data_IF_726086058973
#
_entry.id   IF_726086058973
#
_cell.length_a   1.000
_cell.length_b   1.000
_cell.length_c   1.000
_cell.angle_alpha   90.00
_cell.angle_beta   90.00
_cell.angle_gamma   90.00
#
_symmetry.space_group_name_H-M   'P 1'
#
loop_
_entity.id
_entity.type
_entity.pdbx_description
1 polymer ?
#
# COMPACT_ATOMS: atom_id res chain seq x y z
N UNK A 1 -28.03 -48.03 -0.01
CA UNK A 1 -27.18 -47.62 -0.76
C UNK A 1 -27.96 -45.87 -1.29
N UNK A 2 -28.81 -45.88 -1.11
CA UNK A 2 -29.75 -44.22 -1.57
C UNK A 2 -29.99 -43.42 -0.43
N UNK A 3 -30.15 -44.10 0.67
CA UNK A 3 -30.29 -43.09 1.74
C UNK A 3 -28.92 -42.49 2.63
N UNK A 4 -28.04 -42.93 2.92
CA UNK A 4 -26.44 -42.76 2.45
C UNK A 4 -26.08 -41.86 1.67
N UNK A 5 -26.17 -41.61 0.76
CA UNK A 5 -25.87 -40.70 -0.36
C UNK A 5 -26.87 -39.40 -0.40
N UNK A 6 -27.97 -39.66 -0.08
CA UNK A 6 -28.99 -37.90 -0.02
C UNK A 6 -28.43 -37.36 1.51
N UNK A 7 -28.12 -38.41 2.06
CA UNK A 7 -27.39 -37.42 3.65
C UNK A 7 -26.28 -37.34 3.21
N UNK A 8 -24.90 -37.26 2.33
CA UNK A 8 -24.23 -37.23 2.04
C UNK A 8 -24.28 -35.83 1.25
N UNK A 9 -25.02 -36.02 0.38
CA UNK A 9 -25.23 -34.61 -0.52
C UNK A 9 -25.92 -33.53 0.02
N UNK A 10 -26.89 -33.67 1.36
CA UNK A 10 -27.28 -32.65 1.84
C UNK A 10 -26.34 -32.10 2.72
N UNK A 11 -25.73 -33.04 3.41
CA UNK A 11 -24.24 -32.43 4.29
C UNK A 11 -23.12 -31.69 3.11
N UNK A 12 -23.21 -32.29 2.10
CA UNK A 12 -22.04 -31.21 1.24
C UNK A 12 -22.97 -29.90 0.73
N UNK A 13 -24.37 -29.59 0.82
CA UNK A 13 -25.05 -28.74 0.49
C UNK A 13 -25.22 -27.63 1.29
N UNK A 14 -25.34 -28.22 2.75
CA UNK A 14 -25.48 -27.55 3.64
C UNK A 14 -24.03 -26.78 4.30
N UNK A 15 -22.82 -27.23 3.80
CA UNK A 15 -21.71 -26.79 4.52
C UNK A 15 -21.47 -26.25 2.98
N UNK A 16 -21.58 -26.01 1.81
CA UNK A 16 -21.80 -24.92 0.84
C UNK A 16 -22.43 -23.79 1.12
N UNK A 17 -23.47 -24.24 1.44
CA UNK A 17 -24.64 -22.74 2.09
C UNK A 17 -24.25 -22.21 3.83
N UNK A 18 -23.47 -22.97 4.19
CA UNK A 18 -22.65 -22.53 5.29
C UNK A 18 -21.71 -21.30 4.58
N UNK A 19 -20.63 -22.32 4.13
CA UNK A 19 -19.74 -21.67 3.50
C UNK A 19 -19.68 -20.26 2.92
N UNK A 20 -20.89 -20.55 2.20
CA UNK A 20 -21.41 -18.70 1.08
C UNK A 20 -21.98 -17.74 2.07
N UNK A 21 -22.56 -17.97 3.45
CA UNK A 21 -23.20 -17.50 3.59
C UNK A 21 -22.14 -17.06 4.52
N UNK A 22 -21.14 -17.39 5.21
CA UNK A 22 -19.87 -16.80 5.76
C UNK A 22 -19.09 -15.80 4.88
N UNK A 23 -18.67 -16.35 3.84
CA UNK A 23 -18.23 -15.42 2.70
C UNK A 23 -18.99 -13.87 2.27
N UNK A 24 -20.04 -13.92 2.75
CA UNK A 24 -20.99 -12.35 2.64
C UNK A 24 -20.75 -11.78 3.67
N UNK A 25 -20.28 -12.16 4.71
CA UNK A 25 -20.37 -11.79 6.01
C UNK A 25 -19.02 -10.80 6.16
N UNK A 26 -17.92 -11.76 5.72
CA UNK A 26 -16.40 -11.07 5.84
C UNK A 26 -16.11 -10.92 4.57
N UNK A 27 -15.30 -10.08 4.03
CA UNK A 27 -14.52 -9.01 3.29
C UNK A 27 -12.59 -9.22 3.64
N UNK A 28 -11.73 -9.47 2.66
CA UNK A 28 -10.38 -9.37 3.00
C UNK A 28 -9.95 -8.83 2.13
N UNK A 29 -8.78 -8.01 2.26
CA UNK A 29 -7.98 -7.48 1.30
C UNK A 29 -6.55 -7.48 1.31
N UNK A 30 -5.86 -8.06 0.69
CA UNK A 30 -4.47 -8.32 0.77
C UNK A 30 -3.70 -6.97 0.57
N UNK A 31 -2.49 -6.47 1.24
CA UNK A 31 -1.77 -5.05 0.80
C UNK A 31 -0.55 -5.30 0.76
N UNK A 32 0.16 -4.51 -0.37
CA UNK A 32 1.77 -4.84 -0.81
C UNK A 32 2.32 -3.58 -0.48
N UNK A 33 3.37 -3.02 -0.35
CA UNK A 33 3.99 -1.38 -0.49
C UNK A 33 4.64 -1.36 -1.34
N UNK A 34 5.77 -0.63 -1.29
CA UNK A 34 6.92 -0.73 -1.98
C UNK A 34 7.57 -2.10 -2.87
N UNK A 35 7.13 -2.20 -3.82
CA UNK A 35 7.72 -3.88 -4.50
C UNK A 35 8.93 -3.70 -4.84
N UNK A 36 9.41 -2.49 -5.72
CA UNK A 36 10.81 -2.15 -6.96
C UNK A 36 11.06 -3.07 -7.22
N UNK A 37 10.23 -3.80 -7.98
CA UNK A 37 10.45 -4.57 -9.43
C UNK A 37 11.38 -4.07 -10.63
N UNK A 38 12.58 -4.90 -10.31
CA UNK A 38 13.78 -4.16 -10.83
C UNK A 38 14.67 -5.15 -11.35
N UNK A 39 14.96 -4.71 -13.37
CA UNK A 39 16.43 -6.05 -14.06
C UNK A 39 16.77 -4.95 -14.42
N UNK A 40 17.73 -5.41 -14.47
CA UNK A 40 19.25 -4.99 -14.85
C UNK A 40 19.43 -4.48 -15.96
N UNK A 41 18.56 -5.71 -17.42
CA UNK A 41 18.44 -5.10 -18.39
C UNK A 41 17.36 -4.17 -19.14
N UNK A 42 16.56 -3.53 -17.85
CA UNK A 42 15.94 -2.40 -18.12
C UNK A 42 16.13 -1.18 -17.57
N UNK A 43 17.58 -1.24 -17.73
CA UNK A 43 18.43 0.12 -17.51
C UNK A 43 19.02 0.27 -18.65
N UNK A 44 19.39 2.10 -18.68
CA UNK A 44 20.37 2.34 -19.51
C UNK A 44 21.70 2.48 -18.83
N UNK A 45 22.35 1.65 -18.98
CA UNK A 45 23.43 1.52 -18.05
C UNK A 45 24.79 3.06 -18.08
N UNK A 46 24.90 3.40 -19.79
CA UNK A 46 25.41 4.62 -19.82
C UNK A 46 25.26 5.43 -19.32
N UNK A 47 23.89 6.00 -18.82
CA UNK A 47 22.78 7.05 -18.17
C UNK A 47 23.73 6.86 -17.02
N UNK A 48 23.33 5.34 -16.43
CA UNK A 48 23.52 4.79 -14.88
C UNK A 48 25.01 5.38 -14.25
N UNK A 49 25.35 4.64 -15.01
CA UNK A 49 26.81 5.25 -14.90
C UNK A 49 27.61 6.71 -14.35
N UNK A 50 26.20 7.53 -14.97
CA UNK A 50 27.11 9.45 -14.55
C UNK A 50 26.27 9.43 -13.13
N UNK A 51 25.56 8.33 -12.30
CA UNK A 51 24.76 8.70 -10.79
C UNK A 51 25.49 7.24 -10.25
N UNK A 52 26.37 7.69 -9.45
CA UNK A 52 26.77 6.49 -8.99
C UNK A 52 25.72 5.57 -7.59
N UNK A 53 24.95 6.94 -7.29
CA UNK A 53 23.97 6.38 -6.02
C UNK A 53 23.32 5.60 -6.71
N UNK A 54 22.79 6.08 -7.66
CA UNK A 54 21.66 5.41 -8.44
C UNK A 54 21.75 3.64 -8.73
N UNK A 55 23.85 3.95 -9.83
CA UNK A 55 24.07 2.78 -10.07
C UNK A 55 23.99 1.67 -8.71
N UNK A 56 24.60 2.23 -7.77
CA UNK A 56 24.69 1.72 -6.91
C UNK A 56 23.35 0.80 -5.99
N UNK A 57 22.15 1.68 -5.74
CA UNK A 57 20.87 1.28 -6.07
C UNK A 57 20.66 0.15 -6.26
N UNK A 58 20.28 0.43 -8.34
CA UNK A 58 19.80 -0.65 -8.79
C UNK A 58 21.07 -2.01 -9.05
N UNK A 59 22.19 -1.43 -9.07
CA UNK A 59 23.13 -3.16 -9.21
C UNK A 59 23.27 -3.41 -7.87
N UNK A 60 23.37 -3.30 -6.47
CA UNK A 60 23.01 -4.27 -5.29
C UNK A 60 22.15 -4.32 -4.49
N UNK A 61 21.18 -3.49 -4.94
CA UNK A 61 20.28 -3.10 -3.73
C UNK A 61 18.95 -3.95 -4.67
N UNK A 62 18.33 -3.55 -5.75
CA UNK A 62 16.90 -3.43 -5.75
C UNK A 62 17.06 -5.10 -7.33
N UNK A 63 17.62 -4.87 -8.42
CA UNK A 63 17.94 -5.81 -9.04
C UNK A 63 18.24 -7.23 -8.46
N UNK A 64 19.20 -7.20 -7.34
CA UNK A 64 19.35 -8.33 -6.65
C UNK A 64 18.24 -8.60 -5.62
N UNK A 65 17.20 -8.06 -4.80
CA UNK A 65 16.54 -8.35 -4.29
C UNK A 65 15.63 -9.08 -5.10
N UNK A 66 15.14 -8.47 -6.14
CA UNK A 66 14.27 -8.63 -7.95
C UNK A 66 13.94 -10.06 -7.93
N UNK A 67 15.70 -10.84 -8.07
CA UNK A 67 16.42 -11.39 -8.74
C UNK A 67 16.10 -12.84 -7.41
N UNK A 68 16.42 -12.58 -6.52
CA UNK A 68 16.62 -13.18 -4.81
C UNK A 68 15.16 -13.48 -4.44
N UNK A 69 14.59 -12.79 -4.03
CA UNK A 69 13.20 -12.82 -3.25
C UNK A 69 11.86 -12.71 -3.77
N UNK A 70 11.53 -12.40 -4.91
CA UNK A 70 10.34 -11.97 -5.75
C UNK A 70 10.04 -13.12 -6.08
N UNK A 71 10.94 -14.23 -6.63
CA UNK A 71 9.95 -15.90 -7.23
C UNK A 71 9.30 -16.27 -5.82
N UNK A 72 9.79 -16.36 -4.39
CA UNK A 72 9.77 -16.69 -3.58
C UNK A 72 8.04 -15.67 -3.09
N UNK A 73 8.29 -14.56 -2.48
CA UNK A 73 7.59 -13.68 -2.14
C UNK A 73 5.69 -13.73 -3.24
N UNK A 74 6.43 -13.63 -4.75
CA UNK A 74 5.42 -13.37 -5.89
C UNK A 74 4.33 -14.61 -5.44
N UNK A 75 4.83 -16.15 -4.90
CA UNK A 75 4.42 -17.19 -4.89
C UNK A 75 3.22 -17.28 -3.85
N UNK A 76 4.02 -16.66 -2.55
CA UNK A 76 3.40 -16.20 -1.08
C UNK A 76 2.36 -16.13 -1.40
N UNK A 77 2.24 -14.84 -1.84
CA UNK A 77 1.00 -13.78 -2.07
C UNK A 77 0.16 -14.70 -2.83
N UNK A 78 0.65 -15.01 -4.37
CA UNK A 78 -0.96 -15.95 -4.64
C UNK A 78 -1.37 -17.03 -4.14
N UNK A 79 0.10 -18.16 -3.29
CA UNK A 79 -1.10 -18.98 -2.48
C UNK A 79 -1.52 -18.09 -1.07
N UNK A 80 -1.09 -17.25 -0.66
CA UNK A 80 -2.31 -16.13 -0.13
C UNK A 80 -3.96 -15.86 -0.39
N UNK A 81 -3.32 -15.70 -1.53
CA UNK A 81 -4.93 -15.47 -2.04
C UNK A 81 -5.90 -16.23 -2.47
N UNK A 82 -5.02 -17.49 -2.91
CA UNK A 82 -5.95 -18.58 -3.16
C UNK A 82 -6.34 -19.46 -1.75
N UNK A 83 -5.50 -19.28 -0.48
CA UNK A 83 -5.83 -19.84 1.16
C UNK A 83 -6.97 -19.41 1.12
N UNK A 84 -6.88 -18.02 1.18
CA UNK A 84 -8.04 -17.12 2.25
C UNK A 84 -9.03 -16.70 0.61
N UNK A 85 -9.40 -17.11 -0.38
CA UNK A 85 -10.39 -17.37 -1.30
C UNK A 85 -11.50 -17.92 -0.38
N UNK A 86 -13.02 -17.81 -0.90
CA UNK A 86 -13.56 -16.08 -1.49
C UNK A 86 -13.28 -14.81 -0.89
N UNK A 87 -12.84 -14.89 0.55
CA UNK A 87 -12.89 -13.77 1.57
C UNK A 87 -11.55 -12.44 1.03
N UNK A 88 -11.06 -13.09 0.39
CA UNK A 88 -9.73 -11.79 -0.29
C UNK A 88 -10.64 -11.46 -1.53
N UNK A 89 -11.15 -10.14 -1.62
CA UNK A 89 -11.72 -9.86 -2.68
C UNK A 89 -10.62 -8.70 -3.91
N UNK A 90 -9.20 -8.28 -3.43
CA UNK A 90 -8.31 -7.88 -4.08
C UNK A 90 -7.00 -7.79 -3.55
N UNK A 91 -5.86 -7.36 -4.02
CA UNK A 91 -5.03 -7.49 -4.03
C UNK A 91 -4.62 -5.52 -4.02
N UNK A 92 -4.09 -4.49 -3.05
CA UNK A 92 -4.15 -3.89 -3.11
C UNK A 92 -2.49 -3.09 -2.92
N UNK A 93 -1.88 -2.45 -3.80
CA UNK A 93 -0.67 -2.35 -4.31
C UNK A 93 -0.53 -0.86 -3.88
N UNK A 94 0.37 -0.38 -2.77
CA UNK A 94 0.72 1.18 -2.63
C UNK A 94 1.31 1.89 -3.19
N UNK A 95 1.83 1.84 -4.71
CA UNK A 95 2.80 2.39 -6.01
C UNK A 95 4.38 2.07 -5.45
N UNK A 96 4.92 2.74 -6.30
CA UNK A 96 6.82 1.88 -6.46
C UNK A 96 6.63 0.78 -6.48
N UNK A 97 5.54 0.08 -8.23
CA UNK A 97 5.63 -1.12 -8.57
C UNK A 97 7.15 -1.59 -8.95
N UNK A 98 8.08 -0.12 -9.83
CA UNK A 98 9.24 -0.68 -9.80
C UNK A 98 9.87 0.18 -9.64
N UNK A 99 11.84 0.16 -10.09
CA UNK A 99 12.31 1.25 -9.55
C UNK A 99 12.35 2.16 -9.96
N UNK A 100 11.63 2.48 -11.08
CA UNK A 100 12.29 3.97 -11.91
C UNK A 100 14.09 4.08 -12.34
N UNK A 101 14.22 4.73 -12.66
CA UNK A 101 15.65 4.91 -12.97
C UNK A 101 16.18 4.43 -14.11
N UNK A 102 15.32 4.25 -15.43
CA UNK A 102 15.42 3.21 -16.04
C UNK A 102 16.25 4.27 -17.19
N UNK A 103 16.76 5.42 -17.28
CA UNK A 103 17.41 6.19 -17.92
C UNK A 103 17.45 5.97 -19.87
N UNK A 104 16.20 5.76 -20.14
CA UNK A 104 15.73 6.41 -21.54
C UNK A 104 14.37 6.00 -21.58
N UNK A 105 13.80 6.78 -22.77
CA UNK A 105 12.19 6.56 -22.55
C UNK A 105 11.80 5.06 -23.20
N UNK A 106 12.99 4.20 -23.97
CA UNK A 106 12.44 2.72 -24.45
C UNK A 106 12.42 1.89 -23.02
N UNK A 107 13.56 1.91 -22.42
CA UNK A 107 14.40 1.60 -21.26
C UNK A 107 13.03 1.33 -20.26
N UNK A 108 12.46 2.64 -19.79
CA UNK A 108 11.24 3.06 -18.89
C UNK A 108 9.89 2.44 -19.45
N UNK A 109 9.63 2.15 -20.58
CA UNK A 109 8.51 1.54 -21.18
C UNK A 109 8.92 -0.20 -21.33
N UNK A 110 10.06 -0.42 -21.51
CA UNK A 110 10.79 -2.03 -21.28
C UNK A 110 10.27 -2.26 -19.79
N UNK A 111 11.26 -1.74 -18.64
CA UNK A 111 10.88 -1.66 -17.37
C UNK A 111 9.25 -1.54 -17.03
N UNK A 112 8.52 -0.95 -17.23
CA UNK A 112 7.09 -0.98 -16.36
C UNK A 112 6.31 -2.54 -17.12
N UNK A 113 6.65 -2.71 -18.35
CA UNK A 113 6.04 -3.82 -19.31
C UNK A 113 6.78 -4.99 -18.12
N UNK A 114 8.27 -4.98 -17.74
CA UNK A 114 8.40 -6.03 -16.92
C UNK A 114 7.95 -5.84 -15.92
N UNK A 115 7.73 -5.20 -14.85
CA UNK A 115 6.72 -5.20 -13.75
C UNK A 115 5.88 -5.96 -14.06
N UNK A 116 4.68 -5.03 -14.98
CA UNK A 116 3.69 -5.87 -15.28
C UNK A 116 3.52 -7.20 -15.18
N UNK A 117 4.49 -7.86 -16.31
CA UNK A 117 4.68 -9.15 -16.54
C UNK A 117 5.15 -10.07 -15.28
N UNK A 118 5.08 -9.24 -14.01
CA UNK A 118 6.00 -10.39 -12.83
C UNK A 118 4.86 -9.86 -12.39
N UNK A 119 3.97 -8.98 -12.27
CA UNK A 119 2.37 -8.92 -11.73
C UNK A 119 1.17 -9.96 -11.95
N UNK A 120 1.43 -9.98 -13.37
CA UNK A 120 0.43 -11.41 -14.35
C UNK A 120 0.60 -12.57 -13.99
N UNK A 121 2.28 -12.77 -13.90
CA UNK A 121 2.34 -14.29 -13.53
C UNK A 121 2.15 -15.22 -11.92
N UNK A 122 1.69 -13.46 -11.48
CA UNK A 122 0.93 -14.63 -10.33
C UNK A 122 -0.19 -14.96 -10.37
N UNK A 123 -1.15 -14.61 -11.61
CA UNK A 123 -2.08 -15.78 -11.94
C UNK A 123 -3.53 -15.59 -11.39
N UNK A 124 -3.34 -14.03 -10.42
CA UNK A 124 -4.08 -13.53 -9.17
C UNK A 124 -5.56 -13.75 -9.60
N UNK A 125 -6.85 -14.29 -8.93
CA UNK A 125 -7.74 -14.08 -9.51
C UNK A 125 -9.08 -13.31 -9.06
N UNK A 126 -8.06 -12.03 -8.84
CA UNK A 126 -8.77 -11.18 -8.06
C UNK A 126 -8.32 -10.43 -8.77
N UNK A 127 -9.08 -8.88 -8.30
CA UNK A 127 -8.47 -7.30 -8.95
C UNK A 127 -7.32 -6.99 -8.55
N UNK A 128 -6.44 -6.54 -8.94
CA UNK A 128 -5.03 -5.70 -8.37
C UNK A 128 -4.96 -4.37 -8.66
N UNK A 129 -5.54 -3.42 -7.40
CA UNK A 129 -5.64 -2.08 -7.37
C UNK A 129 -4.02 -1.58 -6.74
N UNK A 130 -3.88 -0.52 -7.59
CA UNK A 130 -3.03 0.05 -7.26
C UNK A 130 -2.54 1.58 -6.97
N UNK A 131 -2.17 2.37 -6.39
CA UNK A 131 -1.51 3.78 -6.94
C UNK A 131 -0.25 3.72 -7.25
N UNK A 132 -0.03 5.16 -7.95
CA UNK A 132 1.01 5.52 -8.11
C UNK A 132 2.22 6.07 -6.52
N UNK A 133 3.67 5.65 -7.09
CA UNK A 133 4.85 5.75 -6.52
C UNK A 133 5.29 6.69 -7.34
N UNK A 134 6.41 7.44 -6.36
CA UNK A 134 7.51 8.39 -6.77
C UNK A 134 8.49 7.73 -8.32
N UNK A 135 8.85 6.73 -7.62
CA UNK A 135 9.56 5.52 -8.25
C UNK A 135 8.74 5.41 -9.54
N UNK A 136 7.60 4.90 -9.91
CA UNK A 136 6.78 4.79 -10.95
C UNK A 136 6.98 5.97 -12.22
N UNK A 137 7.66 7.24 -11.51
CA UNK A 137 7.63 7.99 -12.42
C UNK A 137 8.95 8.94 -12.68
N UNK A 138 10.14 8.19 -12.03
CA UNK A 138 11.50 9.09 -11.50
C UNK A 138 12.71 8.22 -12.75
N UNK A 139 12.87 9.07 -13.60
CA UNK A 139 13.93 9.01 -14.83
C UNK A 139 13.41 9.16 -16.07
N UNK A 140 14.32 9.56 -16.51
CA UNK A 140 13.93 9.72 -18.61
C UNK A 140 12.77 8.82 -18.78
N UNK A 141 11.54 9.37 -19.46
CA UNK A 141 11.03 8.73 -19.80
C UNK A 141 9.85 8.12 -19.20
N UNK A 142 10.04 8.14 -17.80
CA UNK A 142 9.12 7.53 -16.96
C UNK A 142 7.83 7.98 -16.92
N UNK A 143 7.50 8.97 -17.04
CA UNK A 143 6.10 9.68 -16.91
C UNK A 143 5.41 9.38 -18.14
N UNK A 144 6.33 8.83 -19.32
CA UNK A 144 6.01 8.77 -20.06
C UNK A 144 5.17 7.13 -20.58
N UNK A 145 6.30 6.60 -20.34
CA UNK A 145 5.88 4.75 -19.56
C UNK A 145 4.91 4.91 -18.85
N UNK A 146 4.57 5.27 -17.65
CA UNK A 146 3.72 5.60 -16.90
C UNK A 146 2.11 6.00 -17.31
N UNK A 147 1.85 6.79 -18.54
CA UNK A 147 0.63 7.26 -19.33
C UNK A 147 0.47 5.78 -20.22
N UNK A 148 1.47 5.74 -20.83
CA UNK A 148 1.22 4.30 -21.70
C UNK A 148 1.16 3.23 -21.54
N UNK A 149 1.89 2.55 -20.51
CA UNK A 149 1.71 1.29 -19.74
C UNK A 149 0.91 1.08 -18.16
N UNK A 150 1.59 2.29 -17.54
CA UNK A 150 0.76 1.84 -16.21
C UNK A 150 -0.79 1.95 -16.63
N UNK A 151 -1.46 3.21 -16.59
CA UNK A 151 -3.02 3.42 -16.90
C UNK A 151 -3.77 2.29 -17.75
N UNK A 152 -3.13 1.56 -18.75
CA UNK A 152 -4.00 0.43 -19.02
C UNK A 152 -3.79 -0.31 -18.52
N UNK A 153 -2.58 -1.07 -17.58
CA UNK A 153 -2.58 -2.09 -16.67
C UNK A 153 -3.31 -2.24 -15.52
N UNK A 154 -2.80 -0.64 -14.66
CA UNK A 154 -4.37 -0.65 -13.76
C UNK A 154 -5.57 -0.68 -13.92
N UNK A 155 -6.23 -0.16 -15.01
CA UNK A 155 -7.48 -0.09 -15.75
C UNK A 155 -7.62 -1.87 -15.78
N UNK A 156 -7.00 -2.17 -16.62
CA UNK A 156 -7.73 -3.48 -17.22
C UNK A 156 -7.64 -4.81 -15.75
N UNK A 157 -6.44 -4.21 -14.69
CA UNK A 157 -6.42 -5.22 -13.33
C UNK A 157 -7.31 -5.28 -12.57
N UNK A 158 -7.58 -3.79 -11.82
CA UNK A 158 -8.80 -3.02 -11.32
C UNK A 158 -9.82 -2.82 -11.94
N UNK A 159 -10.37 -3.94 -13.32
CA UNK A 159 -11.44 -4.09 -13.64
C UNK A 159 -12.00 -2.86 -14.36
N UNK A 160 -11.32 -1.33 -14.90
CA UNK A 160 -11.93 -0.67 -15.20
C UNK A 160 -11.69 -0.68 -16.71
N UNK A 161 -12.41 0.24 -17.19
CA UNK A 161 -12.48 0.10 -18.62
C UNK A 161 -10.92 0.72 -19.12
N UNK A 162 -10.96 1.85 -18.70
CA UNK A 162 -10.12 2.59 -18.87
C UNK A 162 -9.47 3.67 -17.32
N UNK A 163 -8.43 4.41 -17.55
CA UNK A 163 -7.86 5.44 -16.63
C UNK A 163 -7.47 6.67 -17.47
N UNK A 164 -7.07 7.77 -16.95
CA UNK A 164 -7.21 8.91 -17.58
C UNK A 164 -6.11 9.15 -16.52
N UNK A 165 -5.74 8.93 -15.42
CA UNK A 165 -4.93 9.57 -14.19
C UNK A 165 -5.07 8.60 -13.42
N UNK A 166 -4.15 8.63 -12.29
CA UNK A 166 -3.83 7.85 -11.08
C UNK A 166 -4.75 7.90 -10.01
N UNK A 167 -5.79 8.89 -9.60
CA UNK A 167 -6.76 9.22 -9.25
C UNK A 167 -8.03 8.69 -9.92
N UNK A 168 -8.58 7.94 -9.17
CA UNK A 168 -9.74 6.95 -9.69
C UNK A 168 -9.91 6.03 -8.22
N UNK A 169 -11.59 5.83 -8.73
CA UNK A 169 -12.48 4.96 -7.42
C UNK A 169 -12.90 2.91 -8.10
N UNK A 170 -12.66 2.64 -6.70
CA UNK A 170 -12.49 1.44 -6.85
C UNK A 170 -13.82 1.13 -5.69
N UNK A 171 -15.07 0.38 -5.98
CA UNK A 171 -15.87 0.01 -5.18
C UNK A 171 -15.87 -1.50 -4.89
N UNK A 172 -15.66 -2.89 -4.34
CA UNK A 172 -15.59 -3.63 -4.21
C UNK A 172 -17.00 -4.14 -2.93
N UNK A 173 -18.00 -4.81 -3.28
CA UNK A 173 -19.08 -5.20 -2.12
C UNK A 173 -19.31 -3.38 -2.01
N UNK A 174 -19.42 -3.23 -0.49
CA UNK A 174 -19.16 -2.38 0.61
C UNK A 174 -18.31 -1.70 1.07
N UNK A 175 -17.47 -1.95 0.00
CA UNK A 175 -15.53 -1.21 0.21
C UNK A 175 -15.34 -0.39 -0.90
N UNK A 176 -14.96 1.19 -0.68
CA UNK A 176 -14.15 2.32 -1.27
C UNK A 176 -12.97 1.86 -0.97
N UNK A 177 -12.55 2.06 -2.53
CA UNK A 177 -11.41 2.71 -2.74
C UNK A 177 -11.01 4.00 -3.00
N UNK A 178 -10.32 4.69 -2.59
CA UNK A 178 -10.04 5.89 -3.58
C UNK A 178 -8.67 6.13 -4.01
N UNK A 179 -8.06 6.27 -5.15
CA UNK A 179 -6.48 6.37 -5.06
C UNK A 179 -6.30 7.58 -5.25
N UNK A 180 -5.63 8.43 -4.54
CA UNK A 180 -5.27 9.45 -4.49
C UNK A 180 -3.73 10.16 -4.80
N UNK A 181 -3.57 10.65 -5.98
CA UNK A 181 -2.29 10.94 -6.45
C UNK A 181 -1.99 12.59 -6.15
N UNK A 182 -1.20 12.35 -5.19
CA UNK A 182 -0.48 13.57 -5.14
C UNK A 182 0.70 14.62 -6.11
N UNK A 183 0.64 13.79 -6.82
CA UNK A 183 1.67 14.52 -8.15
C UNK A 183 0.98 14.64 -9.00
N UNK A 184 -0.48 14.38 -9.11
CA UNK A 184 -1.66 15.16 -10.52
C UNK A 184 -1.39 16.57 -10.08
N UNK A 185 -1.08 17.16 -10.83
CA UNK A 185 -0.95 18.99 -11.29
C UNK A 185 -2.45 19.43 -11.44
N UNK A 186 -3.61 18.37 -11.29
CA UNK A 186 -4.77 19.08 -11.32
C UNK A 186 -5.38 19.81 -9.71
N UNK A 187 -5.58 21.22 -9.95
CA UNK A 187 -5.80 21.74 -9.09
C UNK A 187 -6.85 20.91 -8.10
N UNK A 188 -7.87 20.25 -8.90
CA UNK A 188 -9.17 19.88 -8.41
C UNK A 188 -8.92 18.15 -7.84
N UNK A 189 -7.62 17.98 -7.26
CA UNK A 189 -7.26 16.49 -6.91
C UNK A 189 -8.08 16.29 -5.61
N UNK A 190 -7.90 17.17 -4.86
CA UNK A 190 -8.44 16.89 -3.30
C UNK A 190 -10.14 17.03 -3.14
N UNK A 191 -10.78 18.14 -4.28
CA UNK A 191 -12.12 18.47 -4.36
C UNK A 191 -12.51 17.02 -5.13
N UNK A 192 -11.88 15.87 -5.70
CA UNK A 192 -12.30 15.19 -6.43
C UNK A 192 -12.44 14.08 -5.68
N UNK A 193 -11.38 13.84 -4.84
CA UNK A 193 -10.88 12.64 -3.63
C UNK A 193 -12.29 13.64 -2.40
N UNK A 194 -13.03 14.44 -2.13
CA UNK A 194 -13.97 14.90 -1.07
C UNK A 194 -15.37 14.29 -1.77
N UNK A 195 -15.72 14.36 -2.74
CA UNK A 195 -16.59 14.20 -3.96
C UNK A 195 -16.40 12.59 -3.88
N UNK A 196 -15.90 11.91 -4.20
CA UNK A 196 -15.52 10.55 -4.10
C UNK A 196 -15.91 9.89 -2.72
N UNK A 197 -14.98 10.59 -1.33
CA UNK A 197 -15.41 10.00 -0.62
C UNK A 197 -17.09 10.40 0.13
N UNK A 198 -17.36 11.64 -0.25
CA UNK A 198 -18.84 12.15 -0.07
C UNK A 198 -19.97 11.48 -0.66
N UNK A 199 -19.60 11.55 -1.53
CA UNK A 199 -20.98 10.97 -2.85
C UNK A 199 -20.92 9.05 -2.56
N UNK A 200 -19.94 8.37 -2.08
CA UNK A 200 -20.21 7.32 -1.72
C UNK A 200 -21.13 6.53 -0.38
N UNK A 201 -21.89 5.45 -0.79
CA UNK A 201 -22.88 5.11 0.45
C UNK A 201 -21.59 3.98 0.99
N UNK A 202 -20.99 3.56 0.50
CA UNK A 202 -20.39 2.68 1.07
C UNK A 202 -19.71 3.01 2.55
N UNK A 203 -20.19 1.75 2.95
CA UNK A 203 -19.54 2.19 4.78
C UNK A 203 -18.12 1.59 4.92
N UNK A 204 -17.78 1.34 4.30
CA UNK A 204 -16.10 0.70 4.67
C UNK A 204 -15.24 1.75 3.52
N UNK A 205 -14.70 3.00 3.80
CA UNK A 205 -13.92 3.37 3.08
C UNK A 205 -12.24 3.98 3.45
N UNK A 206 -11.66 3.66 1.91
CA UNK A 206 -10.17 3.84 2.20
C UNK A 206 -9.31 4.66 1.13
N UNK A 207 -8.72 6.11 1.86
CA UNK A 207 -8.03 6.50 0.58
C UNK A 207 -6.19 5.94 0.38
N UNK A 208 -6.33 5.51 -0.82
CA UNK A 208 -4.79 5.15 -1.22
C UNK A 208 -3.88 5.59 -1.55
N UNK A 209 -2.80 6.56 -1.54
CA UNK A 209 -1.88 6.79 -1.71
C UNK A 209 -0.60 6.71 -0.99
N UNK A 210 0.50 7.07 -1.89
CA UNK A 210 2.07 6.41 -1.54
C UNK A 210 2.40 6.75 -0.57
N UNK A 211 2.90 8.05 -0.35
CA UNK A 211 3.28 8.74 0.80
C UNK A 211 2.14 9.02 1.73
N UNK A 212 3.04 8.77 3.14
CA UNK A 212 1.95 8.66 4.45
C UNK A 212 1.69 10.49 4.55
N UNK A 213 0.48 11.15 5.03
CA UNK A 213 -0.07 11.98 5.67
C UNK A 213 -0.18 12.22 6.72
N UNK A 214 -0.06 11.62 7.90
CA UNK A 214 1.01 11.35 9.14
C UNK A 214 2.51 11.09 9.33
N UNK A 215 2.86 11.89 10.12
CA UNK A 215 4.59 11.44 9.69
C UNK A 215 4.97 10.48 10.74
N UNK A 216 5.42 9.54 10.47
CA UNK A 216 6.30 8.52 11.17
C UNK A 216 8.04 8.18 11.27
N UNK A 217 8.53 9.37 10.07
CA UNK A 217 9.71 9.46 10.00
C UNK A 217 10.33 10.61 9.52
N UNK A 218 11.19 11.02 8.99
CA UNK A 218 12.20 12.17 8.14
C UNK A 218 11.46 12.14 7.31
N UNK A 219 11.15 11.15 5.90
CA UNK A 219 10.54 11.17 4.97
C UNK A 219 9.48 11.28 4.27
N UNK A 220 8.68 11.95 5.37
CA UNK A 220 7.09 11.77 5.35
C UNK A 220 7.16 13.50 4.55
N UNK A 221 6.94 13.24 3.21
CA UNK A 221 7.41 14.60 2.41
C UNK A 221 5.83 15.59 2.09
N UNK A 222 4.67 14.54 3.14
CA UNK A 222 3.37 15.79 2.84
C UNK A 222 3.64 16.83 4.19
N UNK A 223 4.50 16.20 5.03
CA UNK A 223 4.42 17.18 6.53
C UNK A 223 5.72 18.23 6.21
N UNK A 224 6.84 17.58 5.41
CA UNK A 224 8.45 18.49 5.06
C UNK A 224 8.16 19.03 4.31
N UNK A 225 7.90 18.74 2.92
CA UNK A 225 8.17 19.44 1.65
C UNK A 225 6.82 20.08 0.81
N UNK A 226 5.95 19.68 1.56
CA UNK A 226 4.87 19.62 0.83
C UNK A 226 3.66 20.92 1.31
N UNK A 227 2.75 21.47 1.35
CA UNK A 227 2.08 22.72 0.89
C UNK A 227 1.27 22.27 2.90
N UNK A 228 1.61 22.75 3.49
CA UNK A 228 1.05 22.49 5.16
C UNK A 228 -0.83 22.81 4.68
N UNK A 229 -1.09 23.47 4.03
CA UNK A 229 -2.50 24.37 3.76
C UNK A 229 -3.47 22.85 3.17
N UNK A 230 -2.85 22.58 1.94
CA UNK A 230 -2.94 21.15 1.45
C UNK A 230 -3.05 19.80 2.13
N UNK A 231 -2.28 19.64 3.15
CA UNK A 231 -2.07 18.36 3.79
C UNK A 231 -3.17 18.67 4.88
N UNK A 232 -3.73 19.78 5.99
CA UNK A 232 -4.56 20.09 6.71
C UNK A 232 -5.87 19.71 6.08
N UNK A 233 -6.27 20.46 4.75
CA UNK A 233 -7.45 19.77 3.90
C UNK A 233 -7.79 18.65 3.63
N UNK A 234 -6.42 18.18 3.43
CA UNK A 234 -6.58 16.11 2.87
C UNK A 234 -6.78 15.29 4.59
N UNK A 235 -6.11 15.72 5.56
CA UNK A 235 -6.55 15.54 6.83
C UNK A 235 -8.27 15.52 7.27
N UNK A 236 -8.42 17.28 7.21
CA UNK A 236 -10.02 17.24 6.87
C UNK A 236 -11.11 16.26 6.10
N UNK A 237 -10.50 16.22 5.24
CA UNK A 237 -11.85 15.04 3.78
C UNK A 237 -11.22 14.01 4.74
N UNK A 238 -10.90 13.45 4.74
CA UNK A 238 -10.15 11.71 5.12
C UNK A 238 -10.91 11.78 6.64
N UNK A 239 -10.47 12.59 7.65
CA UNK A 239 -11.49 12.51 9.10
C UNK A 239 -12.85 12.58 8.62
N UNK A 240 -13.48 13.75 8.22
CA UNK A 240 -14.80 13.76 8.11
C UNK A 240 -15.65 12.62 7.28
N UNK A 241 -14.90 11.62 6.32
CA UNK A 241 -15.60 10.50 5.65
C UNK A 241 -15.38 9.30 6.74
N UNK A 242 -14.55 9.35 7.63
CA UNK A 242 -14.07 8.29 7.95
C UNK A 242 -13.00 7.31 7.37
N UNK A 243 -12.57 7.66 6.95
CA UNK A 243 -11.65 7.21 5.61
C UNK A 243 -10.44 6.67 6.46
N UNK A 244 -9.97 5.43 6.14
CA UNK A 244 -8.94 4.81 6.39
C UNK A 244 -7.29 5.11 5.20
N UNK A 245 -6.50 5.76 5.75
CA UNK A 245 -5.24 5.77 5.03
C UNK A 245 -4.37 4.95 4.68
N UNK A 246 -4.17 3.75 3.52
CA UNK A 246 -3.54 2.84 3.17
C UNK A 246 -2.39 3.58 2.09
N UNK A 247 -0.77 3.59 2.85
CA UNK A 247 0.45 4.24 2.04
C UNK A 247 1.67 3.21 2.29
N UNK A 248 2.55 3.76 1.92
CA UNK A 248 3.95 3.23 1.46
C UNK A 248 5.50 4.09 1.78
N UNK A 249 6.25 4.14 0.94
CA UNK A 249 7.56 4.85 0.63
C UNK A 249 8.37 5.05 1.69
N UNK A 250 8.16 4.32 2.93
CA UNK A 250 8.91 4.38 3.70
C UNK A 250 9.78 3.69 3.92
N UNK A 251 9.47 2.18 3.19
CA UNK A 251 9.83 0.61 3.67
C UNK A 251 9.56 0.58 5.24
N UNK A 252 8.46 0.98 5.59
CA UNK A 252 8.67 0.21 7.50
C UNK A 252 7.17 0.01 7.40
N UNK A 253 7.08 -1.08 8.49
CA UNK A 253 5.42 -1.69 8.47
C UNK A 253 5.55 -0.29 10.11
N UNK A 254 3.88 0.50 9.56
CA UNK A 254 3.56 1.07 10.96
C UNK A 254 2.31 1.15 10.51
N UNK A 255 1.15 1.17 11.59
CA UNK A 255 0.04 1.52 12.16
C UNK A 255 -0.03 3.09 12.83
N UNK A 256 -0.48 4.00 12.99
CA UNK A 256 -0.61 4.97 13.62
C UNK A 256 -2.51 5.66 13.46
N UNK A 257 -2.44 6.14 15.00
CA UNK A 257 -4.08 6.93 15.07
C UNK A 257 -3.72 7.84 15.54
N UNK A 258 -4.30 9.26 14.67
CA UNK A 258 -4.25 10.39 14.90
C UNK A 258 -5.80 10.93 14.89
N UNK A 259 -5.92 11.53 16.66
CA UNK A 259 -6.62 12.44 16.45
C UNK A 259 -6.86 14.28 15.58
N UNK A 260 -8.26 13.97 15.15
CA UNK A 260 -8.41 15.35 14.85
C UNK A 260 -9.69 15.65 15.00
N UNK A 261 -9.91 17.53 14.66
CA UNK A 261 -11.41 18.30 15.08
C UNK A 261 -12.59 17.45 14.61
N UNK A 262 -11.90 16.70 13.38
CA UNK A 262 -13.17 15.97 12.91
C UNK A 262 -13.64 14.77 12.74
N UNK A 263 -12.71 13.84 13.88
CA UNK A 263 -12.38 12.56 14.01
C UNK A 263 -11.29 12.02 13.94
N UNK A 264 -11.03 10.89 14.22
CA UNK A 264 -10.00 10.26 14.45
C UNK A 264 -9.27 9.20 12.72
N UNK A 265 -7.68 9.53 12.35
CA UNK A 265 -7.59 9.10 11.76
C UNK A 265 -6.71 7.64 11.22
N UNK A 266 -6.86 6.70 11.11
CA UNK A 266 -6.08 5.65 11.13
C UNK A 266 -4.75 5.83 9.45
N UNK A 267 -3.63 5.47 9.85
CA UNK A 267 -2.95 5.26 8.61
C UNK A 267 -2.21 3.74 8.83
N UNK A 268 -2.60 3.15 7.64
CA UNK A 268 -1.68 2.04 7.24
C UNK A 268 -0.39 2.29 6.61
N UNK A 269 0.63 1.52 6.83
CA UNK A 269 1.89 1.84 5.96
C UNK A 269 2.20 0.44 6.31
N UNK A 270 3.02 -0.02 4.86
CA UNK A 270 3.21 -1.36 4.48
C UNK A 270 4.45 -1.45 3.67
N UNK A 271 5.04 -2.29 4.03
CA UNK A 271 6.48 -2.39 3.33
C UNK A 271 6.59 -3.70 2.79
N UNK A 272 6.91 -4.11 1.32
CA UNK A 272 7.17 -5.07 0.55
C UNK A 272 8.44 -5.37 -0.11
N UNK A 273 9.65 -4.24 0.72
CA UNK A 273 10.67 -4.80 -0.06
C UNK A 273 11.60 -5.61 0.78
N UNK A 274 11.62 -6.85 0.44
CA UNK A 274 12.37 -8.07 0.81
C UNK A 274 13.77 -7.67 0.42
N UNK A 275 14.61 -7.66 1.07
CA UNK A 275 16.12 -7.64 1.20
C UNK A 275 16.81 -8.92 0.95
N UNK A 276 16.73 -9.63 2.27
CA UNK A 276 16.96 -11.00 2.33
C UNK A 276 15.87 -11.97 2.30
N UNK A 277 16.21 -13.55 1.72
CA UNK A 277 15.52 -14.27 2.58
C UNK A 277 15.34 -14.77 3.48
N UNK A 278 16.84 -14.48 4.21
CA UNK A 278 16.86 -15.19 5.71
C UNK A 278 16.85 -13.81 7.10
N UNK A 279 16.32 -12.82 6.50
CA UNK A 279 16.45 -11.87 7.79
C UNK A 279 15.65 -12.45 8.70
N UNK A 280 16.77 -11.65 9.53
CA UNK A 280 15.94 -11.79 11.14
C UNK A 280 14.65 -10.69 11.27
N UNK A 281 13.63 -11.25 11.67
CA UNK A 281 12.80 -10.51 12.26
C UNK A 281 12.74 -9.96 13.69
N UNK A 282 12.72 -8.42 13.21
CA UNK A 282 13.06 -7.85 15.08
C UNK A 282 11.62 -8.06 15.63
N UNK A 283 12.51 -8.23 17.25
CA UNK A 283 11.60 -8.77 18.33
C UNK A 283 10.85 -7.42 18.93
N UNK A 284 11.49 -6.03 18.72
CA UNK A 284 11.11 -4.97 19.31
C UNK A 284 10.41 -4.11 18.88
N UNK A 285 9.07 -3.75 18.73
CA UNK A 285 8.38 -3.06 17.79
C UNK A 285 8.60 -1.37 18.71
N UNK A 286 8.65 -0.21 18.30
CA UNK A 286 8.67 0.98 18.41
C UNK A 286 6.98 1.46 18.40
N UNK A 287 6.71 1.58 19.84
CA UNK A 287 5.06 1.59 20.12
C UNK A 287 5.42 3.77 20.61
N UNK A 288 6.39 4.01 21.14
CA UNK A 288 6.52 5.47 21.54
C UNK A 288 6.15 6.58 20.47
N UNK A 289 5.65 7.47 20.20
CA UNK A 289 5.65 8.55 19.39
C UNK A 289 6.31 9.20 19.51
N UNK A 290 7.46 9.89 18.99
CA UNK A 290 8.00 11.03 19.10
C UNK A 290 9.18 11.78 18.44
N UNK A 291 9.82 12.83 18.52
CA UNK A 291 10.78 12.91 17.84
C UNK A 291 12.58 12.58 17.55
N UNK A 292 12.49 11.52 18.85
CA UNK A 292 13.71 10.41 18.62
C UNK A 292 13.83 9.47 17.76
N UNK A 293 12.75 9.48 16.84
CA UNK A 293 12.32 8.80 15.74
C UNK A 293 13.09 9.07 14.40
N UNK A 294 13.09 10.44 14.71
CA UNK A 294 13.40 10.95 13.32
C UNK A 294 15.16 11.46 12.92
N UNK A 295 15.26 10.95 12.45
CA UNK A 295 16.86 10.99 11.70
C UNK A 295 17.11 11.93 10.90
N UNK A 296 18.22 12.72 10.95
CA UNK A 296 18.96 13.29 9.49
C UNK A 296 19.58 12.58 9.03
N UNK A 297 19.05 12.02 7.83
CA UNK A 297 20.57 11.70 6.83
C UNK A 297 20.92 12.89 6.45
N UNK A 298 22.17 12.81 6.46
CA UNK A 298 23.17 14.03 5.39
C UNK A 298 22.84 14.39 4.43
N UNK A 299 22.49 13.40 3.49
CA UNK A 299 21.91 13.41 2.30
C UNK A 299 20.67 14.54 1.89
N UNK A 300 20.12 14.25 3.24
CA UNK A 300 18.22 15.05 3.15
C UNK A 300 18.28 15.93 3.64
N UNK A 301 19.16 16.43 3.82
CA UNK A 301 19.21 18.23 4.62
C UNK A 301 19.24 18.56 5.82
N UNK A 302 20.44 17.61 6.80
CA UNK A 302 20.64 18.02 8.04
C UNK A 302 20.29 19.70 8.60
N UNK A 303 20.26 20.89 7.81
CA UNK A 303 19.95 21.99 7.68
C UNK A 303 18.05 21.79 8.47
N UNK A 304 17.43 20.90 8.36
CA UNK A 304 15.77 21.17 8.28
C UNK A 304 15.74 20.26 9.59
N UNK A 305 16.88 19.24 10.41
CA UNK A 305 16.22 18.56 11.04
C UNK A 305 15.56 19.41 12.64
N UNK A 306 16.03 20.44 12.88
CA UNK A 306 14.89 21.03 13.73
C UNK A 306 13.80 21.68 14.06
N UNK A 307 13.37 22.16 12.01
CA UNK A 307 12.30 21.57 12.04
C UNK A 307 11.05 20.91 11.81
N UNK A 308 11.99 19.93 11.38
CA UNK A 308 11.43 18.32 11.53
C UNK A 308 10.66 18.00 13.00
N UNK A 309 11.72 18.21 13.69
CA UNK A 309 11.21 17.91 14.75
C UNK A 309 10.64 18.42 15.50
N UNK A 310 10.36 19.68 15.28
CA UNK A 310 9.08 20.78 15.82
C UNK A 310 7.99 20.49 15.06
N UNK A 311 8.00 20.02 14.07
CA UNK A 311 6.91 19.06 13.52
C UNK A 311 6.43 18.10 14.00
N UNK A 312 7.10 16.90 14.42
CA UNK A 312 6.87 15.96 15.21
C UNK A 312 6.39 16.20 16.21
N UNK A 313 6.51 17.16 16.82
CA UNK A 313 6.38 17.42 18.36
C UNK A 313 5.17 18.18 18.53
N UNK A 314 4.94 18.74 17.05
CA UNK A 314 3.18 19.54 17.20
C UNK A 314 2.17 18.25 17.04
N UNK A 315 2.66 17.24 16.30
CA UNK A 315 2.23 15.97 15.76
C UNK A 315 1.87 15.23 17.02
N UNK A 316 2.89 15.40 18.08
CA UNK A 316 2.59 13.93 19.39
C UNK A 316 1.68 13.73 19.65
N UNK A 317 1.04 15.35 20.49
CA UNK A 317 -0.06 15.48 21.10
C UNK A 317 -1.48 15.36 20.76
N UNK A 318 -1.49 14.38 19.31
CA UNK A 318 -2.42 14.24 18.83
C UNK A 318 -2.25 12.71 18.39
N UNK A 319 -1.07 12.12 18.54
CA UNK A 319 -1.11 10.80 18.29
C UNK A 319 -1.57 9.78 19.53
N UNK A 320 -2.51 9.39 19.37
CA UNK A 320 -3.46 8.15 20.31
C UNK A 320 -3.00 6.67 19.92
N UNK A 321 -2.12 6.09 18.85
CA UNK A 321 -2.18 5.25 18.78
C UNK A 321 -0.36 4.37 17.72
N UNK A 322 0.07 4.21 18.31
CA UNK A 322 1.58 4.04 17.26
C UNK A 322 1.91 2.81 17.54
N UNK A 323 2.49 1.79 16.03
CA UNK A 323 3.51 0.73 16.17
C UNK A 323 4.03 1.07 15.06
N UNK A 324 5.23 0.51 14.96
CA UNK A 324 6.32 0.51 14.28
C UNK A 324 7.62 -0.21 14.24
N UNK A 325 8.07 -0.74 12.60
CA UNK A 325 8.93 -1.60 12.51
C UNK A 325 9.65 -1.77 11.35
N UNK A 326 10.85 -1.67 11.21
CA UNK A 326 11.83 -1.93 9.92
C UNK A 326 11.23 -3.51 9.76
N UNK A 327 10.53 -3.70 9.15
CA UNK A 327 9.93 -5.01 8.46
C UNK A 327 9.07 -5.30 7.24
N UNK A 328 9.88 -5.74 6.04
CA UNK A 328 8.95 -6.13 5.28
C UNK A 328 7.81 -7.31 5.12
N UNK A 329 6.89 -7.36 4.16
CA UNK A 329 6.31 -8.03 4.22
C UNK A 329 4.96 -7.59 3.76
N UNK A 330 3.97 -8.13 4.06
CA UNK A 330 2.84 -8.08 3.23
C UNK A 330 1.29 -7.86 5.10
N UNK A 331 0.50 -7.12 4.44
CA UNK A 331 -0.61 -7.20 5.25
C UNK A 331 -1.94 -8.05 4.33
N UNK A 332 -2.72 -8.65 5.61
CA UNK A 332 -4.31 -8.83 5.50
C UNK A 332 -5.13 -8.20 6.00
N UNK A 333 -6.23 -7.22 5.83
CA UNK A 333 -7.16 -6.40 6.02
C UNK A 333 -8.01 -7.19 5.96
N UNK A 334 -9.07 -7.58 7.14
CA UNK A 334 -10.48 -8.27 7.19
C UNK A 334 -11.41 -7.10 8.01
N UNK A 335 -12.42 -7.48 7.16
CA UNK A 335 -13.86 -6.61 7.79
C UNK A 335 -15.05 -7.70 8.09
N UNK A 336 -15.53 -7.66 9.18
CA UNK A 336 -16.41 -8.45 9.54
C UNK A 336 -17.67 -7.53 9.10
N UNK A 337 -18.49 -7.53 8.58
CA UNK A 337 -19.28 -6.49 8.50
C UNK A 337 -20.59 -6.90 9.37
N UNK A 338 -20.70 -8.57 9.89
CA UNK A 338 -21.79 -8.97 10.73
C UNK A 338 -21.33 -7.94 12.13
N UNK A 339 -20.74 -8.15 12.56
CA UNK A 339 -19.99 -7.49 13.89
C UNK A 339 -19.37 -6.20 13.59
N UNK A 340 -19.32 -5.34 12.96
CA UNK A 340 -18.86 -4.02 12.14
C UNK A 340 -17.15 -3.88 13.08
N UNK A 341 -16.74 -5.19 12.75
CA UNK A 341 -15.01 -5.43 12.93
C UNK A 341 -13.96 -4.99 12.01
N UNK A 342 -13.05 -4.55 12.39
CA UNK A 342 -11.76 -4.33 11.16
C UNK A 342 -10.94 -4.53 11.85
N UNK A 343 -9.71 -5.99 11.52
CA UNK A 343 -8.63 -6.37 11.82
C UNK A 343 -7.46 -6.26 10.84
N UNK A 344 -6.44 -5.87 10.55
CA UNK A 344 -4.72 -6.09 10.14
C UNK A 344 -4.11 -6.61 11.10
N UNK A 345 -4.19 -8.01 9.67
CA UNK A 345 -2.84 -8.83 10.09
C UNK A 345 -1.61 -8.50 9.24
N UNK A 346 -0.55 -8.52 10.04
CA UNK A 346 0.49 -8.17 9.23
C UNK A 346 1.39 -9.27 9.43
N UNK A 347 2.56 -9.62 7.88
CA UNK A 347 3.00 -11.07 7.68
C UNK A 347 4.99 -10.48 7.51
N UNK A 348 5.29 -11.33 8.39
CA UNK A 348 6.65 -10.29 7.93
C UNK A 348 7.11 -11.92 7.02
N UNK A 349 8.12 -11.07 6.15
CA UNK A 349 8.74 -11.09 4.91
C UNK A 349 7.76 -12.53 4.17
N UNK A 350 8.66 -13.61 4.36
CA UNK A 350 7.96 -14.80 3.41
C UNK A 350 7.14 -15.62 4.67
N UNK A 351 6.72 -15.42 5.77
CA UNK A 351 5.56 -15.50 6.74
C UNK A 351 4.40 -15.95 6.41
N UNK A 352 3.70 -17.23 6.59
CA UNK A 352 2.45 -17.84 6.68
C UNK A 352 1.57 -17.73 7.61
N UNK A 353 2.32 -16.83 8.87
CA UNK A 353 1.81 -16.64 10.41
C UNK A 353 1.65 -15.56 9.97
N UNK A 354 1.05 -14.30 11.35
CA UNK A 354 0.57 -12.86 11.48
C UNK A 354 1.77 -12.85 12.33
N UNK A 355 2.69 -12.05 12.29
CA UNK A 355 3.55 -11.37 12.70
C UNK A 355 3.08 -10.33 13.75
N UNK A 356 1.86 -9.66 13.63
CA UNK A 356 1.57 -8.47 14.01
C UNK A 356 -0.11 -8.43 14.27
N UNK A 357 -0.64 -8.38 14.72
CA UNK A 357 -2.29 -8.39 14.54
C UNK A 357 -2.70 -6.54 15.39
N UNK A 358 -3.56 -6.24 14.60
CA UNK A 358 -3.98 -5.22 15.22
C UNK A 358 -5.87 -4.60 15.12
N UNK A 359 -6.71 -4.31 15.79
CA UNK A 359 -7.70 -3.98 15.44
C UNK A 359 -8.22 -2.42 15.47
N UNK A 360 -8.21 -2.30 14.14
CA UNK A 360 -8.07 -1.15 13.53
C UNK A 360 -10.19 -0.56 13.35
N UNK A 361 -11.04 -1.36 14.29
CA UNK A 361 -11.97 -0.59 14.57
C UNK A 361 -11.68 -0.21 15.83
N UNK A 362 -11.06 -0.57 16.80
CA UNK A 362 -11.13 0.33 17.77
C UNK A 362 -10.27 1.43 17.63
N UNK A 363 -9.71 1.44 17.10
CA UNK A 363 -8.76 2.82 16.66
C UNK A 363 -9.84 3.97 15.87
N UNK A 364 -10.53 3.68 15.56
CA UNK A 364 -11.53 4.80 15.22
C UNK A 364 -13.11 4.95 15.92
N UNK A 365 -12.77 4.92 16.84
CA UNK A 365 -13.94 4.73 17.90
C UNK A 365 -12.83 6.13 18.60
N UNK A 366 -13.95 7.11 19.05
CA UNK A 366 -13.70 8.15 19.60
C UNK A 366 -13.78 8.27 21.51
N UNK A 367 -12.73 8.01 21.95
CA UNK A 367 -12.91 7.82 23.53
C UNK A 367 -13.83 9.05 23.82
#
# INVERSE_FOLDING_TARGET
MNKILFVLLSLLISLQSYSQEQNEKEVSFLLLGDIHYDLLEDHDMEWLSTKPDDLRQVTKEYSVFTKNTWPEFSRIISGQVQKHQPSIKAVLQMGDLSEGLAGSPQKAIQMANSAFKAVNKMNLKVPFIMTKGNHDITGPGAKEAFEKVYLPNMARLAGHPSLQSANYTTTLDDVLFVCYDPWDRNPEGLQQLEKSLAGSKATYKFVMLHEPVIPVNERCWHVFRQDNAKREQLLQIIASQQAIVLCAHLHLYSVVCRDTPWGPIVQILVNSVIKDKNMLVPKNVVTDYGPEFVTAHPQWQPSTLQQRMEWIDKETPHIRFFKQMDLPGYGILSIDKENNKMQLEYYAAFGEKPYDTVNISELLTSN
#
